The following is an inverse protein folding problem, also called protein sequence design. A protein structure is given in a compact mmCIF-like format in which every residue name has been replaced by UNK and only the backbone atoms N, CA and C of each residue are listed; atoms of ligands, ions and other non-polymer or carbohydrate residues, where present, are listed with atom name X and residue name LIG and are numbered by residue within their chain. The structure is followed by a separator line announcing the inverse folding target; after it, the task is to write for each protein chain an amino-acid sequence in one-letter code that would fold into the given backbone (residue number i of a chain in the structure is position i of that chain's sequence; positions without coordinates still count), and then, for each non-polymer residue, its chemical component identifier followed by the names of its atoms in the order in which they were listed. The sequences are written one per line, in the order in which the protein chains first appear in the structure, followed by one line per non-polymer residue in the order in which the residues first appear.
data_IF_452921996324
#
_entry.id   IF_452921996324
#
_cell.length_a   1.000
_cell.length_b   1.000
_cell.length_c   1.000
_cell.angle_alpha   90.00
_cell.angle_beta   90.00
_cell.angle_gamma   90.00
#
_symmetry.space_group_name_H-M   'P 1'
#
loop_
_entity.id
_entity.type
_entity.pdbx_description
1 polymer ?
#
# COMPACT_ATOMS: atom_id res chain seq x y z
N UNK A 1 -3.39 -28.61 -17.18
CA UNK A 1 -3.18 -27.36 -18.35
C UNK A 1 -3.77 -26.28 -18.20
N UNK A 2 -5.01 -25.80 -17.36
CA UNK A 2 -5.59 -24.31 -17.10
C UNK A 2 -4.89 -24.03 -15.71
N UNK A 3 -3.90 -24.90 -15.10
CA UNK A 3 -3.63 -24.25 -13.82
C UNK A 3 -2.25 -23.64 -14.24
N UNK A 4 -1.32 -24.60 -15.23
CA UNK A 4 -0.52 -23.28 -15.77
C UNK A 4 -0.71 -22.29 -16.72
N UNK A 5 -1.28 -21.86 -17.59
CA UNK A 5 -2.20 -20.65 -17.69
C UNK A 5 -2.74 -19.82 -16.76
N UNK A 6 -3.36 -19.78 -15.71
CA UNK A 6 -3.49 -18.95 -14.76
C UNK A 6 -2.23 -18.57 -14.09
N UNK A 7 -1.26 -19.35 -14.01
CA UNK A 7 0.57 -19.23 -13.22
C UNK A 7 0.93 -17.79 -14.05
N UNK A 8 0.95 -18.45 -15.38
CA UNK A 8 1.67 -17.14 -16.62
C UNK A 8 0.63 -16.53 -16.76
N UNK A 9 -0.40 -15.78 -16.51
CA UNK A 9 -0.79 -14.76 -16.60
C UNK A 9 -0.61 -13.59 -15.24
N UNK A 10 -0.99 -14.26 -14.17
CA UNK A 10 -0.81 -14.06 -12.71
C UNK A 10 0.99 -13.50 -12.73
N UNK A 11 1.97 -13.71 -13.07
CA UNK A 11 3.39 -13.31 -13.29
C UNK A 11 3.69 -12.66 -14.69
N UNK A 12 2.33 -12.41 -15.20
CA UNK A 12 2.91 -10.90 -16.64
C UNK A 12 2.31 -10.12 -15.98
N UNK A 13 1.22 -9.80 -15.15
CA UNK A 13 0.17 -8.97 -14.18
C UNK A 13 1.75 -8.41 -13.21
N UNK A 14 2.02 -9.26 -12.38
CA UNK A 14 3.02 -8.92 -11.08
C UNK A 14 4.08 -7.94 -12.18
N UNK A 15 4.90 -8.79 -13.29
CA UNK A 15 5.83 -8.14 -14.29
C UNK A 15 5.50 -7.15 -14.40
N UNK A 16 4.33 -6.37 -15.42
CA UNK A 16 3.87 -5.44 -15.74
C UNK A 16 3.38 -4.50 -14.15
N UNK A 17 3.31 -4.54 -13.40
CA UNK A 17 3.99 -3.61 -12.40
C UNK A 17 4.29 -3.37 -11.83
N UNK A 18 5.75 -3.81 -12.02
CA UNK A 18 6.79 -4.02 -11.35
C UNK A 18 7.85 -3.00 -12.60
N UNK A 19 7.32 -3.38 -14.11
CA UNK A 19 8.30 -2.58 -14.82
C UNK A 19 7.20 -1.21 -14.81
N UNK A 20 6.06 -1.06 -14.91
CA UNK A 20 5.59 0.57 -14.47
C UNK A 20 5.78 1.10 -13.19
N UNK A 21 6.15 0.48 -11.96
CA UNK A 21 6.77 1.21 -11.18
C UNK A 21 8.33 1.82 -10.72
N UNK A 22 8.84 0.58 -12.08
CA UNK A 22 10.31 1.25 -12.48
C UNK A 22 10.46 2.36 -13.08
N UNK A 23 9.62 2.13 -13.99
CA UNK A 23 9.43 3.50 -14.80
C UNK A 23 9.29 4.97 -14.32
N UNK A 24 8.01 4.82 -13.48
CA UNK A 24 7.69 5.71 -12.38
C UNK A 24 8.07 6.35 -11.49
N UNK A 25 9.32 5.57 -10.56
CA UNK A 25 9.61 6.09 -9.61
C UNK A 25 11.06 5.72 -9.06
N UNK A 26 11.62 5.31 -10.66
CA UNK A 26 13.22 4.77 -10.70
C UNK A 26 13.37 3.42 -9.59
N UNK A 27 12.89 2.59 -8.85
CA UNK A 27 12.72 1.39 -7.84
C UNK A 27 12.59 0.33 -8.38
N UNK A 28 13.70 -0.81 -8.90
CA UNK A 28 13.99 -1.69 -9.73
C UNK A 28 12.67 -2.58 -8.71
N UNK A 29 11.30 -2.83 -9.10
CA UNK A 29 10.68 -4.52 -7.98
C UNK A 29 10.86 -5.49 -9.56
N UNK A 30 11.24 -6.56 -8.80
CA UNK A 30 10.71 -7.82 -9.58
C UNK A 30 9.46 -8.93 -9.36
N UNK A 31 8.87 -9.13 -10.43
CA UNK A 31 7.50 -9.46 -9.95
C UNK A 31 7.39 -10.37 -9.08
N UNK A 32 7.95 -11.18 -8.06
CA UNK A 32 7.85 -11.51 -6.96
C UNK A 32 7.73 -11.06 -5.91
N UNK A 33 8.16 -9.31 -6.17
CA UNK A 33 7.98 -8.69 -5.25
C UNK A 33 6.20 -8.09 -4.89
N UNK A 34 5.99 -8.35 -5.87
CA UNK A 34 4.74 -8.27 -6.49
C UNK A 34 2.92 -9.11 -6.17
N UNK A 35 2.39 -8.51 -5.07
CA UNK A 35 1.22 -9.78 -5.00
C UNK A 35 0.02 -9.16 -5.21
N UNK A 36 -0.82 -9.87 -6.34
CA UNK A 36 -1.82 -8.66 -7.01
C UNK A 36 -2.92 -10.06 -5.85
N UNK A 37 -3.91 -9.19 -5.63
CA UNK A 37 -5.34 -9.08 -4.93
C UNK A 37 -7.00 -8.71 -5.80
N UNK A 38 -7.64 -8.89 -5.15
CA UNK A 38 -8.71 -8.76 -5.73
C UNK A 38 -9.24 -6.97 -4.83
N UNK A 39 -9.06 -6.24 -5.30
CA UNK A 39 -8.86 -4.98 -4.74
C UNK A 39 -7.59 -4.38 -3.52
N UNK A 40 -7.29 -3.18 -3.76
CA UNK A 40 -6.66 -2.61 -2.70
C UNK A 40 -6.85 -2.57 -0.94
N UNK A 41 -8.17 -3.29 -0.76
CA UNK A 41 -8.83 -3.57 0.37
C UNK A 41 -8.83 -5.08 1.00
N UNK A 42 -8.27 -6.10 0.00
CA UNK A 42 -8.20 -7.34 -0.16
C UNK A 42 -6.25 -6.95 0.26
N UNK A 43 -5.77 -6.37 -0.35
CA UNK A 43 -4.61 -6.73 -0.51
C UNK A 43 -3.95 -6.12 1.04
N UNK A 44 -4.67 -5.36 1.42
CA UNK A 44 -4.39 -4.53 3.19
C UNK A 44 -4.88 -5.67 4.30
N UNK A 45 -5.99 -5.61 3.78
CA UNK A 45 -5.95 -6.98 5.13
C UNK A 45 -5.12 -8.14 4.71
N UNK A 46 -4.66 -8.70 3.64
CA UNK A 46 -3.87 -9.82 3.69
C UNK A 46 -2.52 -9.62 3.97
N UNK A 47 -2.31 -8.49 3.91
CA UNK A 47 -0.75 -7.54 4.25
C UNK A 47 -0.73 -7.34 6.05
N UNK A 48 -2.22 -6.78 6.81
CA UNK A 48 -1.98 -6.89 7.92
C UNK A 48 -2.17 -8.47 8.45
N UNK A 49 -2.79 -9.35 8.04
CA UNK A 49 -2.92 -10.73 8.53
C UNK A 49 -1.72 -11.19 8.50
N UNK A 50 -0.93 -11.19 7.46
CA UNK A 50 1.00 -11.58 7.25
C UNK A 50 1.75 -11.18 8.47
N UNK A 51 1.21 -9.95 8.89
CA UNK A 51 2.46 -9.09 9.76
C UNK A 51 1.95 -9.10 11.21
N UNK A 52 1.15 -8.79 11.05
CA UNK A 52 0.41 -8.57 12.71
C UNK A 52 0.26 -10.11 13.60
N UNK A 53 0.38 -9.86 14.88
CA UNK A 53 -0.29 -10.72 16.07
C UNK A 53 -0.78 -9.95 16.91
N UNK A 54 -1.88 -10.78 17.62
CA UNK A 54 -1.92 -10.37 19.39
C UNK A 54 -1.38 -9.54 19.47
N UNK A 55 -1.76 -8.29 20.37
CA UNK A 55 -1.08 -7.23 21.11
C UNK A 55 -0.22 -6.45 20.50
N UNK A 56 0.42 -6.64 19.56
CA UNK A 56 0.62 -5.55 17.88
C UNK A 56 0.42 -4.32 18.07
N UNK A 57 1.32 -3.20 18.20
CA UNK A 57 0.29 -1.89 17.93
C UNK A 57 0.49 -1.63 16.00
N UNK A 58 -0.34 -0.76 16.07
CA UNK A 58 -0.49 -0.10 14.24
C UNK A 58 -0.68 1.50 14.49
N UNK A 59 -0.27 2.06 14.40
CA UNK A 59 -0.05 3.53 14.05
C UNK A 59 -0.72 3.71 12.97
N UNK A 60 -1.62 4.93 12.97
CA UNK A 60 -2.01 5.76 11.97
C UNK A 60 -2.67 7.11 12.06
N UNK A 61 -2.77 7.96 11.13
CA UNK A 61 -2.63 9.09 11.45
C UNK A 61 -4.04 9.86 11.52
N UNK A 62 -5.05 10.64 12.36
CA UNK A 62 -6.26 10.77 12.55
C UNK A 62 -6.66 11.83 11.89
N UNK A 63 -7.42 12.45 11.27
CA UNK A 63 -8.57 11.08 11.33
C UNK A 63 -7.91 9.94 9.81
N UNK A 64 -8.35 8.66 10.07
CA UNK A 64 -8.06 7.36 9.38
C UNK A 64 -9.25 7.15 9.54
N UNK A 65 -9.05 6.18 7.71
CA UNK A 65 -10.11 5.21 7.61
C UNK A 65 -10.39 4.08 8.32
N UNK A 66 -11.75 4.09 8.33
CA UNK A 66 -12.63 3.15 9.65
C UNK A 66 -11.93 1.46 9.42
N UNK A 67 -12.15 1.09 8.44
CA UNK A 67 -11.27 0.07 7.56
C UNK A 67 -10.08 -0.41 8.94
N UNK A 68 -9.80 0.21 8.56
CA UNK A 68 -8.14 0.01 9.51
C UNK A 68 -8.68 -0.70 10.96
N UNK A 69 -9.22 0.46 11.73
CA UNK A 69 -10.05 -0.14 12.70
C UNK A 69 -10.28 -1.48 13.28
N UNK A 70 -11.39 -1.82 11.82
CA UNK A 70 -12.03 -3.53 12.07
C UNK A 70 -10.86 -4.21 11.91
N UNK A 71 -9.73 -4.04 10.84
CA UNK A 71 -9.10 -4.81 10.23
C UNK A 71 -7.83 -5.12 11.30
N UNK A 72 -7.41 -4.69 12.24
CA UNK A 72 -6.56 -4.26 13.63
C UNK A 72 -6.80 -5.13 14.65
N UNK A 73 -8.69 -4.25 14.65
CA UNK A 73 -8.79 -5.61 15.93
C UNK A 73 -9.47 -6.88 16.07
N UNK A 74 -9.65 -7.11 14.47
CA UNK A 74 -10.27 -8.40 14.37
C UNK A 74 -8.71 -9.63 14.62
N UNK A 75 -7.33 -8.95 14.80
CA UNK A 75 -6.04 -9.79 14.74
C UNK A 75 -5.86 -9.56 16.37
N UNK A 76 -6.72 -8.99 17.43
CA UNK A 76 -5.76 -8.79 18.61
C UNK A 76 -4.76 -7.75 18.66
N UNK A 77 -4.83 -7.10 17.63
CA UNK A 77 -3.75 -6.00 17.53
C UNK A 77 -4.57 -4.89 18.29
N UNK A 78 -3.95 -3.64 18.22
CA UNK A 78 -4.44 -2.59 18.76
C UNK A 78 -3.62 -0.96 17.78
N UNK A 79 -4.93 -0.27 17.36
CA UNK A 79 -4.74 0.72 16.31
C UNK A 79 -4.83 2.29 17.34
N UNK A 80 -3.49 2.45 16.99
CA UNK A 80 -2.89 3.65 17.80
C UNK A 80 -3.06 5.33 16.92
N UNK A 81 -3.96 6.15 17.35
CA UNK A 81 -4.11 6.97 16.16
C UNK A 81 -3.26 8.05 16.80
N UNK A 82 -2.70 8.94 15.88
CA UNK A 82 -1.65 10.12 16.11
C UNK A 82 -2.81 11.05 15.12
N UNK A 83 -2.41 12.15 15.93
CA UNK A 83 -3.24 13.54 15.23
C UNK A 83 -2.87 13.91 14.31
N UNK A 84 -3.15 14.23 13.46
CA UNK A 84 -2.71 15.72 12.43
C UNK A 84 -2.72 16.97 13.25
N UNK A 85 -2.02 17.91 12.62
CA UNK A 85 -2.09 19.58 12.99
C UNK A 85 -3.21 19.68 12.39
N UNK A 86 -3.73 20.57 13.18
CA UNK A 86 -5.48 20.91 12.82
C UNK A 86 -5.43 22.12 11.48
N UNK A 87 -4.54 23.07 11.59
CA UNK A 87 -3.88 23.87 10.67
C UNK A 87 -3.99 23.48 9.66
N UNK A 88 -2.87 22.32 9.42
CA UNK A 88 -1.78 22.19 8.36
C UNK A 88 -2.24 20.38 7.84
N UNK A 89 -2.97 20.09 8.27
CA UNK A 89 -3.53 18.25 8.31
C UNK A 89 -2.13 17.65 7.60
N UNK A 90 -1.18 17.99 8.61
CA UNK A 90 0.04 17.40 8.49
C UNK A 90 0.42 16.22 9.77
N UNK A 91 1.17 15.47 9.77
CA UNK A 91 1.87 14.29 11.05
C UNK A 91 1.89 15.18 12.17
N UNK A 92 1.40 15.30 13.60
CA UNK A 92 2.27 15.62 14.79
C UNK A 92 3.41 15.04 15.07
N UNK A 93 4.72 15.37 14.81
CA UNK A 93 6.21 14.48 14.77
C UNK A 93 6.15 14.20 16.20
N UNK A 94 5.88 14.85 17.43
CA UNK A 94 5.79 15.12 18.73
C UNK A 94 4.42 13.92 19.12
N UNK A 95 3.66 14.14 18.52
CA UNK A 95 2.84 13.27 19.00
C UNK A 95 2.87 11.49 18.12
N UNK A 96 3.47 11.41 17.21
CA UNK A 96 4.27 10.14 16.74
C UNK A 96 5.44 9.77 17.18
N UNK A 97 6.00 10.52 17.76
CA UNK A 97 7.23 9.71 18.78
C UNK A 97 6.85 9.14 20.03
N UNK A 98 5.75 10.01 20.68
CA UNK A 98 4.74 9.35 21.83
C UNK A 98 4.17 8.28 21.37
N UNK A 99 3.56 8.05 20.30
CA UNK A 99 2.77 6.93 20.38
C UNK A 99 4.19 5.79 19.76
N UNK A 100 4.84 5.93 19.37
CA UNK A 100 5.52 4.77 19.24
C UNK A 100 6.15 4.17 20.42
N UNK A 101 5.59 2.90 20.23
CA UNK A 101 6.44 1.66 21.57
C UNK A 101 7.48 0.59 21.32
N UNK A 102 7.64 0.06 21.72
CA UNK A 102 7.92 -1.41 21.82
C UNK A 102 7.36 -2.70 21.26
N UNK A 103 5.68 -2.30 21.03
CA UNK A 103 4.62 -2.75 20.76
C UNK A 103 4.53 -2.68 19.11
N UNK A 104 4.60 -1.20 18.96
CA UNK A 104 4.56 -1.18 17.59
C UNK A 104 4.93 -1.58 16.12
N UNK A 105 4.61 -2.68 15.21
CA UNK A 105 4.83 -3.41 14.80
C UNK A 105 5.00 -2.75 12.86
N UNK A 106 3.80 -2.07 13.32
CA UNK A 106 3.32 -1.10 11.67
C UNK A 106 2.61 0.24 11.63
N UNK A 107 3.21 1.08 11.05
CA UNK A 107 2.64 2.26 10.59
C UNK A 107 1.78 2.46 9.12
N UNK A 108 1.09 2.55 9.33
CA UNK A 108 0.17 2.91 8.13
C UNK A 108 -0.36 4.70 7.79
N UNK A 109 0.21 4.88 6.50
CA UNK A 109 -0.30 6.41 5.87
C UNK A 109 -0.77 6.12 4.43
N UNK A 110 -1.84 7.03 4.47
CA UNK A 110 -2.41 6.89 3.12
C UNK A 110 -2.53 7.93 2.12
N UNK A 111 -2.39 7.58 0.98
CA UNK A 111 -1.76 8.73 0.19
C UNK A 111 -2.46 8.81 -0.89
N UNK A 112 -3.95 9.96 -1.32
CA UNK A 112 -3.95 11.19 -0.39
C UNK A 112 -4.21 10.86 1.13
N UNK A 113 -4.08 11.56 2.23
CA UNK A 113 -5.16 11.08 3.34
C UNK A 113 -6.30 11.61 3.39
N UNK A 114 -6.95 9.82 3.69
CA UNK A 114 -8.68 9.84 4.01
C UNK A 114 -8.62 10.03 4.95
N UNK A 115 -9.68 10.83 5.70
CA UNK A 115 -10.36 11.69 4.53
C UNK A 115 -10.08 13.07 4.17
N UNK A 116 -8.84 13.48 4.68
CA UNK A 116 -8.56 15.08 4.24
C UNK A 116 -7.90 15.54 3.10
N UNK A 117 -8.03 14.33 2.35
CA UNK A 117 -7.21 14.22 1.11
C UNK A 117 -6.32 15.33 1.03
N UNK A 118 -5.13 14.98 1.81
CA UNK A 118 -4.05 16.12 1.96
C UNK A 118 -2.92 15.31 1.66
N UNK A 119 -2.23 15.82 0.20
CA UNK A 119 -0.71 14.95 -0.08
C UNK A 119 0.48 15.36 0.76
N UNK A 120 1.24 14.45 1.51
CA UNK A 120 2.36 14.93 2.31
C UNK A 120 3.63 15.53 1.65
N UNK A 121 4.07 16.51 1.72
CA UNK A 121 5.45 16.67 1.38
C UNK A 121 6.69 15.88 1.50
N UNK A 122 7.13 15.81 0.71
CA UNK A 122 9.08 15.05 0.88
C UNK A 122 9.45 15.37 2.17
N UNK A 123 9.48 16.06 2.84
CA UNK A 123 10.15 17.30 4.26
C UNK A 123 8.94 15.77 5.49
N UNK A 124 7.70 15.86 5.13
CA UNK A 124 6.79 15.21 5.99
C UNK A 124 7.59 13.32 6.05
N UNK A 125 7.83 13.02 5.03
CA UNK A 125 8.24 11.22 4.46
C UNK A 125 9.15 11.07 5.40
N UNK A 126 10.28 12.21 4.79
CA UNK A 126 11.66 12.13 5.98
C UNK A 126 11.57 11.87 7.43
N UNK A 127 10.53 12.66 8.15
CA UNK A 127 10.86 13.00 9.32
C UNK A 127 9.80 11.83 9.98
N UNK A 128 8.32 11.08 9.13
CA UNK A 128 8.18 9.87 9.68
C UNK A 128 8.92 8.56 9.38
N UNK A 129 9.82 8.86 8.36
CA UNK A 129 10.95 7.54 8.22
C UNK A 129 11.83 7.62 9.15
N UNK A 130 12.13 8.95 9.50
CA UNK A 130 13.62 9.25 10.74
C UNK A 130 12.72 9.11 12.01
N UNK A 131 11.53 8.72 12.33
CA UNK A 131 10.95 8.67 13.72
C UNK A 131 11.05 6.97 13.72
N UNK A 132 10.57 6.48 12.58
CA UNK A 132 10.16 4.93 12.63
C UNK A 132 11.36 4.74 12.70
N UNK A 133 12.94 5.27 12.33
CA UNK A 133 13.81 4.38 12.41
C UNK A 133 14.88 4.55 13.12
N UNK A 134 14.44 5.84 14.17
CA UNK A 134 14.55 6.22 15.74
C UNK A 134 14.70 4.39 16.15
N UNK A 135 12.97 4.31 16.25
CA UNK A 135 11.82 3.69 17.17
C UNK A 135 12.80 2.10 17.10
N UNK A 136 13.10 1.87 15.79
CA UNK A 136 13.67 0.76 15.48
C UNK A 136 14.65 0.13 16.43
N UNK A 137 15.45 1.09 16.06
CA UNK A 137 16.89 1.25 16.53
C UNK A 137 16.86 1.07 18.06
N UNK A 138 15.90 2.01 19.01
CA UNK A 138 15.55 1.91 19.80
C UNK A 138 15.17 0.55 21.06
N UNK A 139 14.22 0.27 20.09
CA UNK A 139 13.17 -0.85 20.52
C UNK A 139 13.69 -1.92 20.01
N UNK A 140 14.89 -2.43 19.09
CA UNK A 140 15.28 -3.42 18.58
C UNK A 140 14.75 -4.59 17.83
N UNK A 141 13.55 -4.20 16.96
CA UNK A 141 13.14 -4.70 16.27
C UNK A 141 12.45 -3.95 14.56
N UNK A 142 12.06 -4.30 14.02
CA UNK A 142 11.65 -3.88 12.49
C UNK A 142 10.07 -3.55 12.94
N UNK A 143 10.11 -2.35 12.45
CA UNK A 143 8.33 -1.65 11.82
C UNK A 143 8.22 -1.48 10.34
N UNK A 144 7.37 -1.82 9.97
CA UNK A 144 6.70 -1.88 8.97
C UNK A 144 6.25 -0.98 8.41
N UNK A 145 6.19 0.15 7.27
CA UNK A 145 5.54 1.32 7.19
C UNK A 145 4.55 0.08 6.06
N UNK A 146 3.06 0.86 5.78
CA UNK A 146 2.13 0.26 4.52
C UNK A 146 1.43 1.67 4.08
N UNK A 147 2.12 1.86 2.77
CA UNK A 147 1.46 3.48 2.14
C UNK A 147 0.62 2.75 1.72
N UNK A 148 -0.79 3.39 2.14
CA UNK A 148 -2.02 2.97 0.97
C UNK A 148 -2.44 3.92 0.16
N UNK A 149 -2.32 4.09 -1.32
CA UNK A 149 -2.05 4.66 -2.73
C UNK A 149 -2.91 3.98 -3.53
N UNK A 150 -4.65 3.35 -2.96
CA UNK A 150 -5.29 3.18 -3.42
C UNK A 150 -6.41 4.04 -4.56
N UNK A 151 -6.01 5.52 -3.59
CA UNK A 151 -6.83 6.53 -4.43
C UNK A 151 -5.59 7.86 -5.31
N UNK A 152 -4.45 7.15 -5.14
CA UNK A 152 -3.13 7.57 -5.34
C UNK A 152 -3.43 8.77 -7.10
N UNK A 153 -4.25 7.96 -7.83
CA UNK A 153 -4.96 8.35 -9.59
C UNK A 153 -5.61 8.93 -9.14
N UNK A 154 -6.58 9.56 -8.38
CA UNK A 154 -7.38 10.26 -8.06
C UNK A 154 -7.49 11.53 -7.79
N UNK A 155 -6.37 11.86 -7.29
CA UNK A 155 -5.53 13.37 -7.05
C UNK A 155 -4.87 14.04 -8.16
N UNK A 156 -6.17 15.18 -8.31
CA UNK A 156 -6.18 15.92 -9.58
C UNK A 156 -5.07 16.61 -9.80
N UNK A 157 -4.54 17.44 -8.83
CA UNK A 157 -3.76 18.68 -8.65
C UNK A 157 -2.49 18.84 -9.11
N UNK A 158 -1.54 17.59 -9.79
CA UNK A 158 -0.20 17.44 -9.48
C UNK A 158 0.32 17.62 -8.24
N UNK A 159 -0.21 17.11 -7.30
CA UNK A 159 0.69 17.11 -6.24
C UNK A 159 0.98 15.44 -6.80
N UNK A 160 2.47 15.31 -6.36
CA UNK A 160 3.37 14.65 -6.38
C UNK A 160 2.85 13.79 -4.93
N UNK A 161 2.70 12.98 -4.47
CA UNK A 161 2.91 12.28 -3.15
C UNK A 161 4.25 11.63 -3.24
N UNK A 162 4.63 11.67 -1.69
CA UNK A 162 6.39 10.89 -1.93
C UNK A 162 6.28 9.30 -1.97
N UNK A 163 7.33 8.91 -3.19
CA UNK A 163 7.42 7.32 -2.57
C UNK A 163 8.40 6.93 -1.80
N UNK A 164 7.16 6.40 -1.31
CA UNK A 164 8.00 5.78 -0.12
C UNK A 164 8.90 4.75 0.20
N UNK A 165 8.91 3.97 -0.41
CA UNK A 165 9.97 3.33 -0.66
C UNK A 165 11.59 3.83 -1.16
N UNK A 166 11.71 5.24 -1.20
CA UNK A 166 12.79 5.99 -1.23
C UNK A 166 12.89 6.55 -0.01
N UNK A 167 11.96 6.85 0.81
CA UNK A 167 12.57 7.26 2.52
C UNK A 167 12.52 5.79 2.90
N UNK A 168 11.83 5.11 3.30
CA UNK A 168 11.54 4.03 3.81
C UNK A 168 11.86 2.56 3.36
N UNK A 169 12.64 1.97 3.46
CA UNK A 169 12.99 1.11 2.87
C UNK A 169 12.21 -0.08 3.73
N UNK A 170 11.55 -0.66 4.69
CA UNK A 170 11.05 -1.08 5.31
C UNK A 170 9.44 -1.31 5.11
N UNK A 171 9.13 -0.42 3.89
CA UNK A 171 7.59 -0.22 3.38
C UNK A 171 7.41 -1.25 2.36
N UNK A 172 5.70 -1.03 2.68
CA UNK A 172 5.28 -1.85 1.49
C UNK A 172 4.02 -0.32 1.06
N UNK A 173 3.57 -0.65 -0.73
CA UNK A 173 2.53 0.25 -1.03
C UNK A 173 1.64 -0.47 -1.80
N UNK A 174 0.38 -0.18 -1.02
CA UNK A 174 -0.96 -0.73 -2.02
C UNK A 174 -1.35 0.24 -2.55
N UNK A 175 -2.04 -0.71 -4.16
CA UNK A 175 -2.32 0.19 -5.00
C UNK A 175 -3.68 -0.02 -5.37
N UNK A 176 -4.78 0.30 -6.43
CA UNK A 176 -5.56 0.07 -6.80
C UNK A 176 -4.59 -0.06 -8.17
N UNK A 177 -5.13 -1.22 -9.55
CA UNK A 177 -5.30 -1.38 -10.52
C UNK A 177 -5.96 -0.14 -10.99
N UNK A 178 -5.49 0.29 -11.67
CA UNK A 178 -6.03 1.99 -12.25
C UNK A 178 -7.49 1.67 -12.43
N UNK A 179 -8.54 2.60 -12.17
CA UNK A 179 -10.18 2.79 -12.16
C UNK A 179 -10.73 3.11 -13.31
N UNK A 180 -9.52 3.34 -14.63
CA UNK A 180 -9.78 4.30 -15.94
C UNK A 180 -9.74 3.57 -16.86
N UNK A 181 -8.90 2.24 -16.25
CA UNK A 181 -8.71 0.77 -17.06
C UNK A 181 -9.37 -0.19 -16.86
N UNK A 182 -10.11 -0.28 -15.52
CA UNK A 182 -10.78 -1.30 -14.58
C UNK A 182 -12.34 -1.44 -15.74
N UNK A 183 -12.21 -3.47 -16.22
CA UNK A 183 -13.96 -3.17 -16.41
C UNK A 183 -14.60 -3.18 -15.60
N UNK A 184 -15.70 -2.26 -15.37
CA UNK A 184 -16.55 -1.93 -14.13
C UNK A 184 -17.21 -3.44 -13.34
N UNK A 185 -16.96 -3.09 -12.26
CA UNK A 185 -17.19 -4.32 -11.29
C UNK A 185 -16.11 -5.18 -10.87
N UNK A 186 -14.87 -4.99 -11.41
CA UNK A 186 -14.06 -5.84 -11.11
C UNK A 186 -12.84 -5.46 -10.49
N UNK A 187 -12.72 -5.24 -8.76
CA UNK A 187 -11.73 -4.75 -8.88
C UNK A 187 -10.19 -5.36 -8.38
N UNK A 188 -9.35 -4.76 -8.70
CA UNK A 188 -8.17 -5.00 -9.16
C UNK A 188 -7.20 -4.45 -8.12
N UNK A 189 -5.84 -5.19 -7.49
CA UNK A 189 -4.94 -4.17 -6.95
C UNK A 189 -3.78 -5.47 -6.59
N UNK A 190 -2.76 -4.64 -5.79
CA UNK A 190 -1.77 -5.05 -5.27
C UNK A 190 -1.07 -4.11 -4.28
N UNK A 191 0.03 -4.91 -3.86
CA UNK A 191 0.74 -4.95 -2.49
C UNK A 191 2.21 -4.74 -3.05
N UNK A 192 3.15 -3.92 -3.64
CA UNK A 192 4.51 -4.56 -3.90
C UNK A 192 5.49 -4.51 -2.70
N UNK A 193 5.83 -5.05 -1.82
CA UNK A 193 7.46 -4.88 -1.15
C UNK A 193 8.39 -4.34 -1.51
N UNK A 194 8.86 -3.71 -0.89
CA UNK A 194 10.16 -2.93 -1.26
C UNK A 194 11.07 -3.45 -1.26
N UNK A 195 11.93 -3.65 -2.21
CA UNK A 195 13.36 -4.91 -2.43
C UNK A 195 14.14 -4.79 -1.05
N UNK A 196 14.34 -3.59 -0.57
CA UNK A 196 15.17 -3.61 0.99
C UNK A 196 14.38 -3.79 2.11
N UNK A 197 12.92 -4.56 2.15
CA UNK A 197 12.47 -5.11 2.75
C UNK A 197 12.84 -6.45 3.86
N UNK A 198 13.16 -5.86 5.01
CA UNK A 198 13.59 -7.07 6.42
C UNK A 198 12.29 -8.43 6.20
N UNK A 199 12.79 -9.73 6.04
CA UNK A 199 11.44 -10.91 6.09
C UNK A 199 10.77 -10.79 5.03
N UNK A 200 11.30 -9.79 3.17
CA UNK A 200 10.03 -9.79 2.79
C UNK A 200 9.83 -11.12 2.01
N UNK A 201 10.75 -12.07 2.01
CA UNK A 201 10.47 -13.70 1.97
C UNK A 201 9.27 -14.10 2.78
N UNK A 202 8.84 -13.42 3.62
CA UNK A 202 8.22 -14.45 4.82
C UNK A 202 6.51 -13.69 4.94
N UNK A 203 7.22 -12.14 4.68
CA UNK A 203 5.87 -11.64 4.20
C UNK A 203 5.05 -11.66 3.24
N UNK A 204 5.69 -12.07 1.76
CA UNK A 204 5.37 -12.57 0.81
C UNK A 204 4.17 -13.41 0.88
N UNK A 205 4.84 -14.71 1.60
CA UNK A 205 4.35 -15.88 1.82
C UNK A 205 3.24 -15.73 2.39
N UNK A 206 3.27 -15.00 3.68
CA UNK A 206 2.12 -14.59 4.71
C UNK A 206 0.65 -13.93 3.72
N UNK A 207 0.95 -12.82 2.80
CA UNK A 207 0.18 -12.45 2.57
C UNK A 207 -0.67 -13.29 1.04
N UNK A 208 0.29 -14.29 0.65
CA UNK A 208 -0.06 -15.28 -0.40
C UNK A 208 -1.21 -16.28 0.11
N UNK A 209 -1.05 -16.45 1.80
CA UNK A 209 -1.66 -17.22 2.20
C UNK A 209 -2.83 -17.04 2.86
N UNK A 210 -2.93 -16.08 3.31
CA UNK A 210 -4.31 -15.19 4.12
C UNK A 210 -4.90 -14.85 2.42
N UNK A 211 -4.54 -14.23 1.24
CA UNK A 211 -5.29 -14.31 -0.10
C UNK A 211 -6.47 -15.23 -0.20
N UNK A 212 -5.60 -16.90 -0.22
CA UNK A 212 -5.81 -18.11 -0.58
C UNK A 212 -7.14 -18.45 0.33
N UNK A 213 -6.86 -18.37 1.96
CA UNK A 213 -7.98 -18.13 3.22
C UNK A 213 -9.48 -17.77 2.44
N UNK A 214 -8.88 -16.15 2.45
CA UNK A 214 -9.51 -15.41 2.04
C UNK A 214 -10.93 -15.57 0.94
N UNK A 215 -10.41 -16.69 -0.03
CA UNK A 215 -10.29 -16.69 -1.22
C UNK A 215 -10.48 -15.15 -2.13
N UNK A 216 -9.29 -15.00 -2.22
CA UNK A 216 -9.24 -13.64 -2.68
C UNK A 216 -8.05 -13.59 -3.56
N UNK A 217 -7.19 -14.45 -3.21
CA UNK A 217 -5.69 -14.81 -4.22
C UNK A 217 -6.11 -14.76 -5.57
N UNK A 218 -7.22 -14.54 -6.18
CA UNK A 218 -7.39 -14.20 -7.41
C UNK A 218 -8.23 -12.65 -7.82
N UNK A 219 -7.32 -12.11 -8.36
CA UNK A 219 -7.77 -11.04 -9.21
C UNK A 219 -8.78 -10.82 -9.99
N UNK A 220 -9.49 -10.90 -10.83
CA UNK A 220 -10.13 -11.30 -12.23
C UNK A 220 -9.84 -11.11 -12.96
N UNK A 221 -9.30 -12.49 -13.66
CA UNK A 221 -8.62 -12.65 -15.11
C UNK A 221 -8.59 -11.55 -15.70
N UNK A 222 -9.50 -10.71 -16.07
CA UNK A 222 -9.71 -10.05 -17.01
C UNK A 222 -8.93 -8.63 -16.16
N UNK A 223 -8.89 -8.22 -15.45
CA UNK A 223 -8.30 -6.84 -14.30
C UNK A 223 -6.84 -7.15 -14.64
N UNK A 224 -6.40 -8.62 -14.87
CA UNK A 224 -5.36 -8.85 -14.51
C UNK A 224 -4.59 -8.47 -16.29
N UNK A 225 -5.81 -8.91 -17.52
CA UNK A 225 -5.00 -8.69 -18.12
C UNK A 225 -5.13 -6.95 -18.92
N UNK A 226 -5.77 -6.59 -18.62
CA UNK A 226 -5.90 -4.89 -18.84
C UNK A 226 -4.43 -4.31 -18.27
N UNK A 227 -3.80 -5.04 -17.17
CA UNK A 227 -2.53 -4.54 -16.25
C UNK A 227 -1.44 -5.07 -17.43
N UNK A 228 -1.68 -5.64 -18.29
CA UNK A 228 -0.63 -6.52 -18.99
C UNK A 228 -0.73 -5.61 -20.10
N UNK A 229 -1.68 -4.56 -20.74
CA UNK A 229 -2.01 -3.80 -22.00
C UNK A 229 -0.72 -2.92 -21.44
N UNK A 230 -0.08 -2.30 -22.56
CA UNK A 230 0.63 -1.48 -22.55
C UNK A 230 -0.45 -0.03 -22.40
N UNK A 231 0.04 0.77 -21.66
CA UNK A 231 -0.38 2.55 -21.40
C UNK A 231 -0.26 2.98 -22.32
N UNK A 232 -1.14 3.10 -23.85
CA UNK A 232 -0.92 3.36 -24.77
C UNK A 232 -1.70 4.96 -24.50
N UNK A 233 -2.24 5.01 -23.33
CA UNK A 233 -2.64 5.95 -22.88
C UNK A 233 -1.82 7.28 -22.62
N UNK A 234 -1.39 8.34 -23.35
CA UNK A 234 -1.53 9.65 -23.04
C UNK A 234 -2.49 10.03 -21.85
N UNK A 235 -2.45 10.54 -20.92
CA UNK A 235 -3.35 11.15 -20.20
C UNK A 235 -4.04 12.08 -20.57
N UNK A 236 -5.45 11.18 -21.24
CA UNK A 236 -6.52 12.02 -21.76
C UNK A 236 -7.47 11.79 -20.70
N UNK A 237 -8.15 12.86 -19.57
CA UNK A 237 -8.87 13.37 -18.56
C UNK A 237 -9.67 11.61 -19.16
N UNK A 238 -10.33 11.46 -18.08
CA UNK A 238 -11.82 10.70 -18.20
C UNK A 238 -12.87 11.46 -18.33
N UNK A 239 -13.30 12.79 -17.95
CA UNK A 239 -13.68 13.60 -18.54
C UNK A 239 -14.08 13.84 -20.26
N UNK A 240 -12.58 13.73 -20.90
CA UNK A 240 -12.81 14.28 -21.99
C UNK A 240 -13.02 12.70 -22.71
N UNK A 241 -13.22 11.70 -22.85
CA UNK A 241 -13.43 10.62 -23.81
C UNK A 241 -15.01 10.26 -23.91
N UNK A 242 -16.34 11.18 -22.81
CA UNK A 242 -17.21 11.35 -22.94
C UNK A 242 -17.97 12.77 -23.43
N UNK A 243 -17.52 13.33 -23.86
CA UNK A 243 -17.86 14.82 -24.30
C UNK A 243 -17.94 15.06 -25.68
N UNK A 244 -18.33 13.49 -26.32
CA UNK A 244 -18.54 14.08 -27.93
C UNK A 244 -19.38 13.08 -28.20
#
# INVERSE_FOLDING_TARGET
MLVSQFTKERLGAASAVAASLECRFGTSYVASDIVMAAGADSAINAFMDAVLKPEDEVVAFAPCGQTYRAIVEDRGARLVEVPLDEETMLPDFVALECALTPHTKLAIVSMPNDPSATAYPEAVADGIAGALFRAQRAFGHSIMLLSDEAHSDMANDGAQNPWWPAFYRNSAVVRSVDMSASVAGEPAGYVALTPGMADRGDVIAGIRCALREANAAYAPVMAQRVTVLPSAASPVPFAARFAS
#
